data_IF_827303273373
#
_entry.id   IF_827303273373
#
_cell.length_a   1.000
_cell.length_b   1.000
_cell.length_c   1.000
_cell.angle_alpha   90.00
_cell.angle_beta   90.00
_cell.angle_gamma   90.00
#
_symmetry.space_group_name_H-M   'P 1'
#
loop_
_entity.id
_entity.type
_entity.pdbx_description
1 polymer ?
#
# COMPACT_ATOMS: atom_id res chain seq x y z
N UNK A 1 -10.63 28.10 -11.52
CA UNK A 1 -9.95 27.60 -10.95
C UNK A 1 -8.66 26.91 -11.27
N UNK A 2 -7.43 27.15 -10.96
CA UNK A 2 -6.47 26.76 -11.51
C UNK A 2 -6.30 25.45 -11.49
N UNK A 3 -6.58 24.76 -12.84
CA UNK A 3 -6.48 23.08 -13.04
C UNK A 3 -5.74 22.23 -12.05
N UNK A 4 -4.58 22.76 -11.87
CA UNK A 4 -3.57 21.73 -10.93
C UNK A 4 -3.85 21.98 -9.38
N UNK A 5 -4.62 23.74 -8.76
CA UNK A 5 -4.92 23.38 -7.46
C UNK A 5 -6.63 22.82 -6.93
N UNK A 6 -7.12 22.44 -8.68
CA UNK A 6 -7.84 21.55 -8.46
C UNK A 6 -8.13 20.15 -8.18
N UNK A 7 -6.84 19.70 -9.04
CA UNK A 7 -6.55 18.01 -9.07
C UNK A 7 -5.75 18.01 -7.62
N UNK A 8 -5.10 18.70 -6.92
CA UNK A 8 -4.62 18.94 -5.65
C UNK A 8 -5.83 18.80 -4.07
N UNK A 9 -6.08 19.38 -4.39
CA UNK A 9 -7.77 19.28 -3.54
C UNK A 9 -8.25 18.80 -3.84
N UNK A 10 -8.96 18.17 -4.73
CA UNK A 10 -10.08 16.89 -5.07
C UNK A 10 -9.02 15.17 -4.02
N UNK A 11 -7.50 15.57 -4.72
CA UNK A 11 -7.04 14.04 -4.04
C UNK A 11 -6.79 14.14 -2.86
N UNK A 12 -6.57 16.05 -1.97
CA UNK A 12 -6.39 15.86 -0.60
C UNK A 12 -7.70 15.27 -0.40
N UNK A 13 -9.14 15.82 -0.34
CA UNK A 13 -9.91 15.02 -0.01
C UNK A 13 -10.31 13.76 -0.39
N UNK A 14 -9.84 12.92 -1.38
CA UNK A 14 -9.92 11.62 -1.65
C UNK A 14 -8.82 11.35 -0.23
N UNK A 15 -7.90 11.53 -0.20
CA UNK A 15 -6.40 11.00 0.76
C UNK A 15 -6.98 11.25 2.30
N UNK A 16 -8.06 12.14 2.93
CA UNK A 16 -8.75 12.06 4.03
C UNK A 16 -10.08 11.12 4.07
N UNK A 17 -10.65 10.94 3.13
CA UNK A 17 -11.83 10.34 3.22
C UNK A 17 -11.50 8.81 2.77
N UNK A 18 -10.18 8.24 2.62
CA UNK A 18 -10.40 6.92 2.00
C UNK A 18 -9.88 6.53 3.35
N UNK A 19 -10.51 5.39 3.83
CA UNK A 19 -10.91 4.36 4.29
C UNK A 19 -11.25 3.21 4.57
N UNK A 20 -10.21 1.96 4.82
CA UNK A 20 -10.79 0.65 4.51
C UNK A 20 -9.82 -0.14 2.80
N UNK A 21 -8.62 0.68 2.91
CA UNK A 21 -8.04 -0.24 1.62
C UNK A 21 -8.40 0.07 0.40
N UNK A 22 -7.81 -0.01 -0.94
CA UNK A 22 -7.84 0.08 -2.76
C UNK A 22 -9.28 0.11 -3.11
N UNK A 23 -10.29 -0.98 -2.06
CA UNK A 23 -11.84 -0.72 -2.61
C UNK A 23 -12.72 0.01 -2.11
N UNK A 24 -12.00 0.24 -0.83
CA UNK A 24 -12.84 1.23 -0.18
C UNK A 24 -13.08 2.59 -1.07
N UNK A 25 -12.02 3.05 -1.76
CA UNK A 25 -11.48 3.93 -2.57
C UNK A 25 -12.64 4.54 -4.21
N UNK A 26 -12.94 3.53 -4.23
CA UNK A 26 -13.23 3.36 -5.74
C UNK A 26 -14.59 4.27 -6.08
N UNK A 27 -15.58 4.34 -4.93
CA UNK A 27 -16.70 4.99 -4.76
C UNK A 27 -16.53 6.26 -4.95
N UNK A 28 -15.31 6.77 -3.95
CA UNK A 28 -14.91 8.26 -3.83
C UNK A 28 -14.40 8.85 -5.14
N UNK A 29 -13.38 7.84 -5.77
CA UNK A 29 -12.70 8.61 -6.84
C UNK A 29 -14.03 8.62 -7.95
N UNK A 30 -14.72 7.42 -8.27
CA UNK A 30 -16.45 7.56 -9.21
C UNK A 30 -16.70 8.64 -9.24
N UNK A 31 -17.41 9.04 -7.48
CA UNK A 31 -17.66 10.32 -7.19
C UNK A 31 -17.12 11.63 -7.65
N UNK A 32 -16.15 11.44 -7.36
CA UNK A 32 -15.17 12.92 -7.72
C UNK A 32 -14.84 12.81 -8.91
N UNK A 33 -13.98 12.57 -9.61
CA UNK A 33 -13.48 12.24 -10.87
C UNK A 33 -14.31 11.71 -12.33
N UNK A 34 -15.02 11.05 -12.21
CA UNK A 34 -15.98 10.52 -13.49
C UNK A 34 -17.61 11.47 -12.91
N UNK A 35 -17.86 11.43 -11.70
CA UNK A 35 -19.44 12.12 -11.72
C UNK A 35 -19.12 13.30 -11.87
N UNK A 36 -18.40 14.07 -10.59
CA UNK A 36 -18.49 15.82 -10.34
C UNK A 36 -17.41 16.51 -11.79
N UNK A 37 -16.09 15.84 -11.47
CA UNK A 37 -15.30 16.68 -12.49
C UNK A 37 -15.47 15.97 -13.79
N UNK A 38 -15.94 15.08 -14.26
CA UNK A 38 -15.48 14.18 -15.71
C UNK A 38 -14.50 13.96 -16.25
N UNK A 39 -13.45 13.90 -15.41
CA UNK A 39 -11.92 14.28 -15.83
C UNK A 39 -11.54 12.45 -16.43
N UNK A 40 -12.34 11.52 -16.43
CA UNK A 40 -12.42 10.08 -16.40
C UNK A 40 -13.51 9.43 -16.68
N UNK A 41 -14.23 8.85 -17.75
CA UNK A 41 -14.92 7.44 -17.95
C UNK A 41 -14.86 6.50 -16.63
N UNK A 42 -16.60 6.28 -16.65
CA UNK A 42 -16.21 4.65 -15.37
C UNK A 42 -15.29 3.64 -16.04
N UNK A 43 -15.04 3.22 -17.43
CA UNK A 43 -14.10 2.90 -18.06
C UNK A 43 -12.68 3.24 -18.06
N UNK A 44 -11.89 4.09 -17.96
CA UNK A 44 -10.90 4.85 -18.01
C UNK A 44 -10.80 4.70 -16.39
N UNK A 45 -11.26 4.97 -15.47
CA UNK A 45 -11.43 4.64 -14.13
C UNK A 45 -10.62 3.11 -13.59
N UNK A 46 -11.49 2.36 -14.20
CA UNK A 46 -11.18 0.87 -13.96
C UNK A 46 -10.14 0.51 -15.14
N UNK A 47 -9.51 1.15 -15.55
CA UNK A 47 -8.36 1.21 -16.15
C UNK A 47 -7.01 1.77 -15.64
N UNK A 48 -6.82 2.61 -15.45
CA UNK A 48 -6.33 2.86 -14.03
C UNK A 48 -6.18 2.59 -13.02
N UNK A 49 -7.41 1.94 -12.26
CA UNK A 49 -7.46 1.37 -10.76
C UNK A 49 -6.45 -0.43 -11.15
N UNK A 50 -7.06 -1.03 -12.49
CA UNK A 50 -6.21 -2.07 -13.21
C UNK A 50 -4.62 -1.91 -12.70
N UNK A 51 -4.18 -0.63 -14.04
CA UNK A 51 -2.87 -0.54 -13.81
C UNK A 51 -2.21 -0.23 -12.33
N UNK A 52 -3.12 0.46 -11.72
CA UNK A 52 -2.47 0.99 -10.34
C UNK A 52 -2.42 -0.15 -9.16
N UNK A 53 -3.35 -1.45 -9.92
CA UNK A 53 -3.06 -2.59 -8.56
C UNK A 53 -1.65 -3.62 -9.13
N UNK A 54 -1.26 -2.96 -10.81
CA UNK A 54 -0.27 -3.78 -10.81
C UNK A 54 0.91 -3.23 -11.15
N UNK A 55 0.87 -1.79 -10.98
CA UNK A 55 2.12 -1.24 -10.09
C UNK A 55 2.15 -1.62 -8.48
N UNK A 56 3.95 -1.64 -8.29
CA UNK A 56 3.78 -1.47 -6.81
C UNK A 56 3.89 0.04 -5.65
N UNK A 57 2.87 -0.97 -4.89
CA UNK A 57 3.03 1.06 -4.24
C UNK A 57 1.08 0.52 -3.60
N UNK A 58 1.02 1.76 -3.21
CA UNK A 58 -0.38 1.91 -2.32
C UNK A 58 -1.38 2.56 -3.80
N UNK A 59 -2.46 1.30 -4.02
CA UNK A 59 -3.29 1.65 -5.09
C UNK A 59 -3.74 2.73 -5.32
N UNK A 60 -4.56 3.65 -4.04
CA UNK A 60 -4.88 4.94 -4.65
C UNK A 60 -3.90 6.00 -4.80
N UNK A 61 -2.63 6.14 -4.44
CA UNK A 61 -1.78 6.76 -4.77
C UNK A 61 -1.51 6.81 -6.64
N UNK A 62 -0.95 5.33 -6.74
CA UNK A 62 -0.90 4.58 -8.18
C UNK A 62 -2.20 5.75 -8.90
N UNK A 63 -3.08 5.31 -8.43
CA UNK A 63 -4.30 5.97 -9.62
C UNK A 63 -5.32 6.98 -9.26
N UNK A 64 -4.56 7.73 -8.41
CA UNK A 64 -4.29 9.24 -8.30
C UNK A 64 -3.13 9.89 -9.42
N UNK A 65 -2.03 9.08 -9.12
CA UNK A 65 -0.91 9.58 -10.25
C UNK A 65 -1.36 9.58 -11.76
N UNK A 66 -1.92 8.88 -12.15
CA UNK A 66 -2.86 8.23 -13.59
C UNK A 66 -3.17 9.14 -13.78
N UNK A 67 -4.68 9.82 -13.14
CA UNK A 67 -5.80 10.32 -13.17
C UNK A 67 -4.78 11.72 -13.70
N UNK A 68 -4.21 12.09 -12.21
CA UNK A 68 -3.53 13.70 -12.61
C UNK A 68 -2.45 13.77 -14.03
N UNK A 69 -2.22 12.48 -14.30
CA UNK A 69 -1.27 12.67 -15.37
C UNK A 69 -1.86 12.47 -16.82
N UNK A 70 -2.52 12.06 -16.62
CA UNK A 70 -3.80 12.12 -18.07
C UNK A 70 -4.40 13.27 -18.02
N UNK A 71 -4.52 14.17 -17.05
CA UNK A 71 -5.63 15.01 -16.93
C UNK A 71 -5.03 16.58 -17.25
N UNK A 72 -3.48 16.46 -16.72
CA UNK A 72 -2.40 18.00 -16.59
C UNK A 72 -1.37 17.41 -16.51
N UNK A 73 -0.90 16.24 -17.01
CA UNK A 73 0.57 15.68 -17.46
C UNK A 73 1.47 15.76 -16.48
N UNK A 74 2.58 15.43 -16.66
CA UNK A 74 3.12 14.96 -15.77
C UNK A 74 3.08 15.80 -14.18
N UNK A 75 2.74 17.18 -14.42
CA UNK A 75 2.58 18.39 -13.24
C UNK A 75 1.87 17.47 -12.78
N UNK A 76 0.36 17.34 -13.61
CA UNK A 76 -0.26 16.97 -12.84
C UNK A 76 -0.60 15.59 -11.59
N UNK A 77 0.07 14.65 -12.59
CA UNK A 77 0.48 13.12 -11.76
C UNK A 77 1.07 14.03 -10.38
N UNK A 78 2.31 14.49 -10.39
CA UNK A 78 3.25 14.69 -9.24
C UNK A 78 1.91 15.79 -8.54
N UNK A 79 1.10 16.82 -8.60
CA UNK A 79 0.05 16.86 -8.02
C UNK A 79 -1.07 16.45 -7.43
N UNK A 80 -1.69 15.33 -8.32
CA UNK A 80 -2.49 14.31 -7.82
C UNK A 80 -1.93 13.29 -6.62
N UNK A 81 -0.49 12.94 -6.76
CA UNK A 81 0.17 12.51 -5.54
C UNK A 81 0.14 13.26 -4.35
N UNK A 82 0.93 13.99 -4.57
CA UNK A 82 1.42 15.19 -3.65
C UNK A 82 -0.18 15.39 -2.65
N UNK A 83 -1.24 15.84 -3.17
CA UNK A 83 -2.25 16.35 -3.16
C UNK A 83 -3.28 14.56 -2.06
N UNK A 84 -3.03 13.55 -2.52
CA UNK A 84 -3.80 12.34 -1.71
C UNK A 84 -2.96 12.02 -0.35
N UNK A 85 -1.47 12.57 -0.24
CA UNK A 85 -0.70 12.19 0.86
C UNK A 85 -0.75 13.03 1.46
N UNK A 86 -0.46 14.53 1.22
CA UNK A 86 -0.35 15.61 1.97
C UNK A 86 -1.37 16.00 3.29
N UNK A 87 -2.75 15.93 3.16
CA UNK A 87 -3.49 15.40 4.65
C UNK A 87 -3.01 14.74 5.52
N UNK A 88 -2.59 13.46 5.54
CA UNK A 88 -2.13 12.41 6.28
C UNK A 88 -0.70 12.92 6.52
N UNK A 89 0.49 13.81 5.83
CA UNK A 89 1.29 13.89 6.48
C UNK A 89 1.08 15.40 7.80
N UNK A 90 0.30 15.96 7.13
CA UNK A 90 0.11 17.12 8.12
C UNK A 90 -0.75 16.70 9.17
N UNK A 91 -1.64 15.92 9.72
CA UNK A 91 -2.11 15.41 10.56
C UNK A 91 -1.15 14.61 11.12
N UNK A 92 -0.42 13.64 10.96
CA UNK A 92 0.73 12.73 11.29
C UNK A 92 1.68 13.92 12.51
N UNK A 93 2.28 14.93 10.86
CA UNK A 93 3.29 16.19 11.82
C UNK A 93 2.60 16.72 12.87
N UNK A 94 1.48 16.96 12.67
CA UNK A 94 0.73 17.54 14.03
C UNK A 94 0.60 16.97 15.17
N UNK A 95 0.58 15.91 14.93
CA UNK A 95 0.21 14.53 16.09
C UNK A 95 1.20 14.61 16.81
N UNK A 96 2.57 14.65 15.78
CA UNK A 96 4.37 14.29 16.21
C UNK A 96 4.40 15.85 17.13
N UNK A 97 4.41 16.70 16.80
CA UNK A 97 4.47 18.13 17.56
C UNK A 97 4.25 18.30 18.30
N UNK A 98 2.48 17.96 18.64
CA UNK A 98 2.30 17.85 20.04
C UNK A 98 2.37 17.43 21.06
N UNK A 99 2.89 16.00 20.60
CA UNK A 99 2.76 14.65 21.92
C UNK A 99 4.49 14.93 22.16
N UNK A 100 5.32 15.23 21.08
CA UNK A 100 6.77 15.29 21.29
C UNK A 100 6.92 16.26 22.95
N UNK A 101 5.90 17.34 23.29
CA UNK A 101 6.16 17.73 24.48
C UNK A 101 6.17 16.94 25.60
N UNK A 102 5.19 16.02 25.73
CA UNK A 102 4.65 15.02 26.45
C UNK A 102 5.14 13.55 26.26
N UNK A 103 5.93 13.56 25.79
CA UNK A 103 6.40 12.08 25.10
C UNK A 103 7.30 11.00 26.55
N UNK A 104 7.84 12.33 27.44
CA UNK A 104 9.23 11.45 28.06
C UNK A 104 7.99 11.30 29.98
N UNK A 105 6.52 11.50 29.70
CA UNK A 105 5.57 10.97 30.47
C UNK A 105 5.21 9.86 30.11
N UNK A 106 5.78 9.26 31.53
CA UNK A 106 5.74 7.13 31.49
C UNK A 106 4.68 6.91 31.10
N UNK A 107 3.06 7.38 31.46
CA UNK A 107 1.99 6.92 31.19
C UNK A 107 1.93 7.26 29.41
N UNK A 108 2.36 8.26 29.04
CA UNK A 108 2.41 8.23 27.27
C UNK A 108 3.10 6.93 26.68
N UNK A 109 4.36 7.18 27.04
CA UNK A 109 4.95 5.99 26.77
C UNK A 109 4.10 4.36 26.72
N UNK A 110 3.23 4.14 28.21
CA UNK A 110 2.59 3.32 28.04
C UNK A 110 1.37 3.19 26.90
N UNK A 111 0.88 4.04 26.96
CA UNK A 111 -0.33 4.01 25.53
C UNK A 111 0.08 4.39 24.84
N UNK A 112 1.21 4.60 23.83
CA UNK A 112 2.04 3.96 22.62
C UNK A 112 2.39 2.81 22.08
N UNK A 113 2.79 2.04 23.75
CA UNK A 113 3.22 0.51 23.34
C UNK A 113 1.87 -0.17 23.52
N UNK A 114 0.26 0.47 24.13
CA UNK A 114 -0.59 -0.26 23.27
C UNK A 114 -0.96 0.38 21.94
N UNK A 115 -1.08 1.08 21.85
CA UNK A 115 -1.23 1.63 20.03
C UNK A 115 -0.69 0.78 19.78
N UNK A 116 1.08 0.64 19.67
CA UNK A 116 2.10 -0.59 18.61
C UNK A 116 1.36 -1.76 18.66
N UNK A 117 0.77 -2.32 20.06
CA UNK A 117 0.29 -3.84 20.10
C UNK A 117 -1.20 -3.63 18.92
N UNK A 118 -1.89 -2.73 19.43
CA UNK A 118 -3.19 -2.74 18.18
C UNK A 118 -2.71 -2.70 16.82
N UNK A 119 -2.32 -1.97 16.56
CA UNK A 119 -1.33 -1.93 15.27
C UNK A 119 -1.18 -3.06 14.71
N UNK A 120 0.08 -3.76 15.23
CA UNK A 120 0.24 -5.33 14.98
C UNK A 120 -0.62 -6.28 15.30
N UNK A 121 -1.93 -6.05 15.80
CA UNK A 121 -3.26 -6.85 15.71
C UNK A 121 -3.89 -6.58 14.21
N UNK A 122 -3.83 -5.34 13.76
CA UNK A 122 -4.55 -4.66 12.69
C UNK A 122 -4.29 -5.54 11.20
N UNK A 123 -2.65 -5.33 11.16
CA UNK A 123 -1.29 -5.47 10.14
C UNK A 123 -1.99 -7.11 10.48
N UNK A 124 -1.92 -8.09 11.36
CA UNK A 124 -2.20 -9.51 11.10
C UNK A 124 -3.46 -9.37 10.88
N UNK A 125 -4.54 -9.50 11.52
CA UNK A 125 -6.05 -9.46 10.56
C UNK A 125 -5.68 -8.57 9.23
N UNK A 126 -5.19 -7.76 8.74
CA UNK A 126 -4.88 -8.03 7.18
C UNK A 126 -4.25 -9.17 6.27
N UNK A 127 -3.42 -9.35 6.77
CA UNK A 127 -2.76 -10.63 6.33
C UNK A 127 -3.41 -11.63 6.48
N UNK A 128 -4.07 -12.11 7.38
CA UNK A 128 -4.84 -13.49 7.28
C UNK A 128 -5.95 -13.06 6.74
N UNK A 129 -6.77 -12.11 6.35
CA UNK A 129 -7.65 -11.98 5.69
C UNK A 129 -7.26 -12.19 4.27
N UNK A 130 -6.10 -11.59 3.92
CA UNK A 130 -5.51 -12.00 2.33
C UNK A 130 -4.89 -13.33 2.29
N UNK A 131 -4.29 -14.25 3.26
CA UNK A 131 -4.34 -15.46 2.96
C UNK A 131 -5.16 -16.20 2.70
N UNK A 132 -6.34 -15.94 3.16
CA UNK A 132 -7.79 -16.88 2.85
C UNK A 132 -7.93 -16.82 1.59
N UNK A 133 -7.55 -15.49 1.15
CA UNK A 133 -7.54 -15.17 -0.44
C UNK A 133 -6.05 -15.74 -1.51
N UNK A 134 -5.31 -15.91 -1.04
CA UNK A 134 -3.74 -16.09 -1.93
C UNK A 134 -3.09 -17.38 -1.70
N UNK A 135 -3.92 -18.09 -0.14
CA UNK A 135 -2.87 -19.18 -0.14
C UNK A 135 -4.34 -20.10 -0.17
N UNK A 136 -4.19 -20.63 -1.49
CA UNK A 136 -5.78 -21.94 -1.34
C UNK A 136 -4.96 -23.51 -1.59
N UNK A 137 -3.67 -23.52 -2.43
CA UNK A 137 -3.33 -24.51 -3.49
C UNK A 137 -1.98 -25.29 -2.24
N UNK A 138 -1.75 -26.57 -2.44
CA UNK A 138 -0.56 -27.15 -1.76
C UNK A 138 0.59 -26.36 -1.57
N UNK A 139 1.10 -25.92 -3.26
CA UNK A 139 2.34 -25.35 -3.22
C UNK A 139 2.61 -24.21 -2.80
N UNK A 140 1.58 -23.17 -2.89
CA UNK A 140 1.32 -22.40 -2.28
C UNK A 140 1.63 -21.86 -0.59
N UNK A 141 1.13 -23.08 -0.18
CA UNK A 141 1.22 -23.28 1.22
C UNK A 141 2.47 -23.40 1.82
N UNK A 142 3.29 -24.23 1.12
CA UNK A 142 4.48 -24.72 1.16
C UNK A 142 5.78 -23.28 0.84
N UNK A 143 5.27 -22.60 -0.56
CA UNK A 143 6.02 -21.40 -0.47
C UNK A 143 5.85 -20.84 0.68
N UNK A 144 4.64 -20.69 1.27
CA UNK A 144 4.21 -19.51 2.07
C UNK A 144 5.18 -20.06 3.32
N UNK A 145 5.05 -20.82 3.68
CA UNK A 145 5.60 -21.44 4.90
C UNK A 145 7.40 -21.37 4.75
N UNK A 146 7.76 -21.60 4.05
CA UNK A 146 9.66 -21.42 3.79
C UNK A 146 9.96 -20.16 3.20
N UNK A 147 9.09 -19.14 2.87
CA UNK A 147 9.69 -17.97 3.37
C UNK A 147 8.82 -17.28 4.74
N UNK A 148 8.08 -17.78 4.83
CA UNK A 148 7.91 -17.41 6.81
C UNK A 148 8.96 -17.96 7.27
N UNK A 149 9.49 -19.18 7.51
CA UNK A 149 10.74 -19.46 8.21
C UNK A 149 12.00 -18.93 7.90
N UNK A 150 12.23 -18.56 6.57
CA UNK A 150 13.51 -17.55 6.03
C UNK A 150 13.28 -16.60 6.83
N UNK A 151 11.80 -15.37 6.80
CA UNK A 151 11.73 -13.90 7.46
C UNK A 151 12.56 -14.27 8.69
N UNK A 152 11.55 -15.81 9.63
CA UNK A 152 11.47 -15.30 11.24
C UNK A 152 13.55 -15.59 11.52
N UNK A 153 13.87 -15.92 10.58
CA UNK A 153 15.22 -16.72 10.68
C UNK A 153 16.38 -15.57 10.20
N UNK A 154 15.79 -14.43 10.20
CA UNK A 154 16.70 -13.63 9.44
C UNK A 154 17.19 -13.00 10.06
N UNK A 155 17.23 -12.77 10.95
CA UNK A 155 17.80 -12.03 12.25
C UNK A 155 19.01 -13.18 12.66
N UNK A 156 19.13 -14.01 13.13
CA UNK A 156 20.08 -14.86 13.47
C UNK A 156 20.73 -14.97 12.02
N UNK A 157 20.54 -15.46 11.45
CA UNK A 157 21.04 -16.05 9.83
C UNK A 157 22.02 -14.16 9.49
N UNK A 158 21.49 -13.43 9.88
CA UNK A 158 22.13 -11.89 9.42
C UNK A 158 23.33 -12.03 9.73
N UNK A 159 22.95 -12.40 11.42
CA UNK A 159 23.90 -12.27 12.59
C UNK A 159 25.69 -13.43 12.55
N UNK A 160 24.93 -14.61 12.02
CA UNK A 160 26.07 -15.71 11.66
C UNK A 160 26.71 -15.73 10.53
N UNK A 161 25.88 -15.31 9.63
CA UNK A 161 26.95 -15.24 7.97
C UNK A 161 26.47 -13.65 7.28
N UNK A 162 27.33 -12.60 7.45
CA UNK A 162 26.99 -11.64 6.80
C UNK A 162 26.86 -11.52 5.43
N UNK A 163 27.45 -12.77 5.15
CA UNK A 163 27.85 -12.55 3.58
C UNK A 163 26.14 -13.73 2.49
N UNK A 164 25.78 -13.94 3.75
CA UNK A 164 24.03 -14.60 3.24
C UNK A 164 22.89 -13.63 3.49
N UNK A 165 23.18 -12.01 4.32
CA UNK A 165 22.48 -11.49 4.63
C UNK A 165 21.60 -10.70 3.22
N UNK A 166 22.18 -10.73 2.42
CA UNK A 166 21.60 -10.46 1.11
C UNK A 166 20.48 -11.35 0.54
N UNK A 167 20.90 -12.76 0.79
CA UNK A 167 19.54 -13.59 0.41
C UNK A 167 18.86 -13.71 1.21
N UNK A 168 18.48 -12.81 2.34
CA UNK A 168 18.06 -12.95 3.44
C UNK A 168 16.86 -11.57 3.36
N UNK A 169 17.39 -11.15 1.90
CA UNK A 169 16.70 -9.03 2.14
C UNK A 169 15.33 -9.68 1.84
N UNK A 170 14.33 -8.79 2.57
CA UNK A 170 12.58 -8.83 2.05
C UNK A 170 12.86 -8.66 0.69
N UNK A 171 13.69 -7.81 0.10
CA UNK A 171 13.46 -7.82 -1.77
C UNK A 171 13.62 -8.73 -2.47
N UNK A 172 14.73 -9.43 -1.82
CA UNK A 172 15.37 -10.80 -2.48
C UNK A 172 14.28 -11.97 -2.33
N UNK A 173 13.96 -12.12 -1.41
CA UNK A 173 12.59 -12.86 -0.75
C UNK A 173 11.31 -12.78 -1.82
N UNK A 174 10.84 -11.39 -2.16
CA UNK A 174 9.76 -11.32 -2.90
C UNK A 174 9.53 -11.64 -4.15
N UNK A 175 11.14 -11.19 -4.56
CA UNK A 175 11.40 -11.80 -5.66
C UNK A 175 11.79 -13.07 -6.48
N UNK A 176 11.87 -13.61 -5.25
CA UNK A 176 12.53 -15.34 -5.92
C UNK A 176 11.21 -15.70 -5.31
N UNK A 177 10.08 -15.69 -4.29
CA UNK A 177 8.57 -15.87 -4.20
C UNK A 177 8.07 -15.98 -5.39
N UNK A 178 7.67 -14.67 -5.79
CA UNK A 178 6.93 -14.02 -7.19
C UNK A 178 7.58 -15.26 -8.23
N UNK A 179 8.49 -15.31 -8.58
CA UNK A 179 9.51 -16.34 -9.88
C UNK A 179 9.09 -17.69 -9.63
N UNK A 180 9.53 -18.08 -8.43
CA UNK A 180 8.82 -19.78 -7.92
C UNK A 180 7.46 -19.91 -8.17
N UNK A 181 6.94 -18.63 -7.71
CA UNK A 181 4.84 -18.54 -7.57
C UNK A 181 4.90 -18.94 -9.19
N UNK A 182 5.30 -17.91 -9.92
CA UNK A 182 4.94 -17.89 -11.86
C UNK A 182 5.44 -19.26 -12.39
N UNK A 183 6.71 -19.70 -11.87
CA UNK A 183 7.18 -21.11 -12.52
C UNK A 183 6.30 -22.35 -12.19
N UNK A 184 5.76 -22.32 -10.86
CA UNK A 184 4.97 -23.27 -10.76
C UNK A 184 3.14 -23.23 -11.01
N UNK A 185 2.63 -21.79 -11.55
CA UNK A 185 1.52 -21.72 -12.55
C UNK A 185 1.93 -22.10 -13.98
N UNK A 186 2.86 -21.81 -14.35
CA UNK A 186 3.30 -22.30 -15.61
C UNK A 186 3.44 -23.72 -15.62
N UNK A 187 4.21 -24.29 -14.66
CA UNK A 187 3.94 -26.17 -14.97
C UNK A 187 2.97 -26.44 -14.60
N UNK A 188 1.74 -25.96 -14.06
CA UNK A 188 -0.29 -26.57 -13.77
C UNK A 188 -0.83 -26.27 -15.18
N UNK A 189 0.01 -25.08 -16.39
CA UNK A 189 -0.82 -24.97 -17.47
C UNK A 189 -1.42 -23.99 -16.38
N UNK A 190 -2.27 -22.63 -17.33
CA UNK A 190 -2.91 -21.24 -17.33
C UNK A 190 -4.14 -21.91 -17.52
N UNK A 191 -4.88 -22.03 -16.18
CA UNK A 191 -6.44 -21.86 -16.27
C UNK A 191 -6.68 -20.62 -16.26
N UNK A 192 -7.72 -20.39 -17.51
CA UNK A 192 -8.44 -18.73 -17.26
C UNK A 192 -9.25 -19.17 -16.72
#
# INVERSE_FOLDING_TARGET
MNRYLDLFLTFARVGVCTFGGGYAMLPILQREVVEKKGWATEDQLADYYAVGQCTPGIIAVNTATFVGYTEAGMFGGILATLGVVFPSIIIIAAIAAFLQNFADIPLVVHAFAGVRACVAALILSSVLKLMKTTVKDLPTVMLFLIILLLSICSGPISAAAPAASFLVSPVFLVVVAGVCGLSVRAARGWKA
#
